data_IF_973703567433
#
_entry.id   IF_973703567433
#
_cell.length_a   1.000
_cell.length_b   1.000
_cell.length_c   1.000
_cell.angle_alpha   90.00
_cell.angle_beta   90.00
_cell.angle_gamma   90.00
#
_symmetry.space_group_name_H-M   'P 1'
#
loop_
_entity.id
_entity.type
_entity.pdbx_description
1 polymer ?
#
# COMPACT_ATOMS: atom_id res chain seq x y z
N UNK A 1 18.30 -10.41 24.02
CA UNK A 1 16.97 -10.56 23.91
C UNK A 1 16.27 -10.86 22.57
N UNK A 2 15.89 -12.01 22.28
CA UNK A 2 15.07 -12.24 21.19
C UNK A 2 13.85 -12.74 21.80
N UNK A 3 12.91 -12.03 21.33
CA UNK A 3 11.87 -11.88 21.79
C UNK A 3 10.90 -13.22 20.84
N UNK A 4 10.08 -14.29 21.49
CA UNK A 4 9.20 -14.72 20.53
C UNK A 4 8.45 -14.29 19.37
N UNK A 5 7.98 -15.35 18.89
CA UNK A 5 7.32 -14.84 17.79
C UNK A 5 5.76 -14.80 18.53
N UNK A 6 4.99 -15.15 19.80
CA UNK A 6 4.38 -14.77 20.28
C UNK A 6 4.29 -13.53 20.98
N UNK A 7 5.30 -13.20 21.23
CA UNK A 7 5.45 -11.72 21.98
C UNK A 7 5.26 -10.50 20.57
N UNK A 8 5.54 -10.92 19.60
CA UNK A 8 5.33 -9.74 18.44
C UNK A 8 3.79 -10.01 17.82
N UNK A 9 2.66 -11.10 18.33
CA UNK A 9 1.59 -11.53 18.07
C UNK A 9 0.88 -10.54 19.09
N UNK A 10 1.18 -10.83 20.20
CA UNK A 10 0.54 -10.42 21.43
C UNK A 10 0.73 -8.64 21.17
N UNK A 11 1.47 -8.05 21.06
CA UNK A 11 1.64 -6.65 20.60
C UNK A 11 0.84 -5.75 19.20
N UNK A 12 0.87 -7.14 18.12
CA UNK A 12 0.38 -6.73 17.17
C UNK A 12 -1.02 -6.56 17.22
N UNK A 13 -1.41 -7.76 18.26
CA UNK A 13 -3.38 -7.90 18.37
C UNK A 13 -3.85 -6.99 19.79
N UNK A 14 -2.37 -6.48 20.04
CA UNK A 14 -2.64 -5.27 21.18
C UNK A 14 -3.55 -4.04 20.68
N UNK A 15 -3.32 -3.76 18.94
CA UNK A 15 -3.48 -2.94 18.12
C UNK A 15 -2.41 -1.89 17.79
N UNK A 16 -1.49 -2.31 18.07
CA UNK A 16 0.32 -1.93 17.45
C UNK A 16 0.44 -2.06 16.00
N UNK A 17 0.80 -1.35 15.28
CA UNK A 17 1.56 -1.40 13.63
C UNK A 17 2.69 -2.40 13.99
N UNK A 18 3.08 -3.28 12.48
CA UNK A 18 4.05 -3.67 12.43
C UNK A 18 5.28 -2.51 12.98
N UNK A 19 5.20 -1.54 12.68
CA UNK A 19 6.51 -0.53 12.93
C UNK A 19 6.28 -0.26 14.38
N UNK A 20 5.17 -0.12 15.30
CA UNK A 20 5.49 0.28 16.44
C UNK A 20 5.61 -0.66 17.30
N UNK A 21 5.76 -2.30 17.05
CA UNK A 21 5.94 -3.16 17.15
C UNK A 21 7.27 -3.70 17.47
N UNK A 22 7.57 -2.89 16.12
CA UNK A 22 9.35 -2.96 15.62
C UNK A 22 9.96 -1.67 16.68
N UNK A 23 9.12 -0.57 16.87
CA UNK A 23 10.21 0.06 17.64
C UNK A 23 9.96 -0.45 19.35
N UNK A 24 8.89 -0.90 19.48
CA UNK A 24 8.42 -1.32 21.10
C UNK A 24 9.53 -2.48 21.06
N UNK A 25 9.96 -3.45 20.40
CA UNK A 25 10.73 -4.48 20.69
C UNK A 25 12.22 -4.48 20.43
N UNK A 26 12.69 -3.27 19.60
CA UNK A 26 14.15 -2.72 19.54
C UNK A 26 14.34 -3.32 18.15
N UNK A 27 13.34 -3.91 17.44
CA UNK A 27 13.75 -4.47 15.67
C UNK A 27 13.49 -3.89 14.48
N UNK A 28 13.85 -4.01 13.50
CA UNK A 28 13.55 -3.97 12.34
C UNK A 28 12.03 -4.17 12.00
N UNK A 29 11.55 -3.47 10.94
CA UNK A 29 10.20 -3.56 10.41
C UNK A 29 10.34 -4.87 9.73
N UNK A 30 11.03 -5.44 8.99
CA UNK A 30 11.28 -6.45 8.17
C UNK A 30 11.11 -7.59 9.31
N UNK A 31 11.86 -7.57 10.05
CA UNK A 31 12.14 -8.88 11.40
C UNK A 31 10.71 -8.79 12.29
N UNK A 32 10.29 -7.42 12.82
CA UNK A 32 8.94 -7.82 13.43
C UNK A 32 7.79 -8.48 12.12
N UNK A 33 7.43 -8.08 10.91
CA UNK A 33 6.81 -8.86 10.33
C UNK A 33 7.17 -10.29 10.18
N UNK A 34 8.16 -10.81 9.56
CA UNK A 34 8.88 -12.24 9.51
C UNK A 34 8.76 -12.69 11.25
N UNK A 35 8.57 -11.96 12.61
CA UNK A 35 8.36 -12.98 13.50
C UNK A 35 6.60 -12.84 13.43
N UNK A 36 5.74 -12.09 13.16
CA UNK A 36 4.39 -12.40 12.74
C UNK A 36 3.98 -12.86 11.97
N UNK A 37 4.62 -13.30 10.57
CA UNK A 37 4.33 -14.61 9.87
C UNK A 37 4.50 -15.60 10.41
N UNK A 38 5.38 -16.09 11.21
CA UNK A 38 6.31 -16.90 11.86
C UNK A 38 4.89 -17.33 13.22
N UNK A 39 4.06 -16.48 13.54
CA UNK A 39 3.58 -16.49 14.85
C UNK A 39 1.59 -17.26 14.00
N UNK A 40 1.97 -17.26 12.62
CA UNK A 40 0.33 -17.44 11.47
C UNK A 40 -0.55 -15.91 12.13
N UNK A 41 -0.25 -14.72 12.52
CA UNK A 41 -1.47 -13.80 12.88
C UNK A 41 -1.89 -13.58 11.72
N UNK A 42 -3.32 -13.19 11.55
CA UNK A 42 -3.88 -12.46 10.51
C UNK A 42 -4.01 -11.44 10.57
N UNK A 43 -2.92 -10.72 9.30
CA UNK A 43 -2.62 -9.14 9.09
C UNK A 43 -4.40 -8.72 8.69
N UNK A 44 -4.26 -7.51 9.79
CA UNK A 44 -5.04 -6.30 9.71
C UNK A 44 -4.98 -5.93 8.14
N UNK A 45 -5.83 -5.96 7.35
CA UNK A 45 -6.03 -5.41 6.38
C UNK A 45 -6.00 -3.96 5.99
N UNK A 46 -4.53 -3.40 5.43
CA UNK A 46 -4.69 -1.86 5.72
C UNK A 46 -5.70 -1.15 5.76
N UNK A 47 -6.22 -0.79 6.79
CA UNK A 47 -7.18 0.72 6.50
C UNK A 47 -6.82 1.37 5.60
N UNK A 48 -7.47 1.59 4.07
CA UNK A 48 -7.30 2.69 3.87
C UNK A 48 -8.12 3.92 4.13
N UNK A 49 -7.15 5.13 4.18
CA UNK A 49 -8.00 5.84 4.81
C UNK A 49 -8.71 6.89 3.88
N UNK A 50 -9.70 8.19 4.51
CA UNK A 50 -10.44 8.55 3.52
C UNK A 50 -9.45 9.57 2.73
N UNK A 51 -8.42 10.21 3.39
CA UNK A 51 -7.28 10.97 2.84
C UNK A 51 -6.64 10.06 1.08
N UNK A 52 -6.85 8.67 1.75
CA UNK A 52 -6.03 8.00 0.96
C UNK A 52 -6.56 7.72 -0.66
N UNK A 53 -8.42 7.74 -0.46
CA UNK A 53 -9.01 7.33 -1.27
C UNK A 53 -9.33 8.60 -2.08
N UNK A 54 -9.64 9.65 -1.41
CA UNK A 54 -9.92 11.12 -1.67
C UNK A 54 -8.51 11.27 -3.24
N UNK A 55 -7.03 11.14 -2.09
CA UNK A 55 -6.00 10.76 -3.34
C UNK A 55 -6.39 10.18 -4.06
N UNK A 56 -6.24 9.07 -4.35
CA UNK A 56 -6.84 7.57 -5.28
C UNK A 56 -7.30 8.47 -6.31
N UNK A 57 -8.64 8.55 -6.38
CA UNK A 57 -9.91 9.50 -6.91
C UNK A 57 -9.14 10.67 -7.63
N UNK A 58 -8.28 11.78 -7.13
CA UNK A 58 -8.05 12.66 -7.89
C UNK A 58 -6.68 12.17 -8.79
N UNK A 59 -5.83 10.96 -8.69
CA UNK A 59 -5.06 10.74 -9.54
C UNK A 59 -5.60 10.05 -10.28
N UNK A 60 -6.70 9.45 -10.52
CA UNK A 60 -7.70 8.48 -11.31
C UNK A 60 -7.80 9.44 -12.28
N UNK A 61 -8.87 10.79 -11.69
CA UNK A 61 -8.95 11.73 -12.82
C UNK A 61 -7.81 12.40 -13.34
N UNK A 62 -7.00 12.72 -12.94
CA UNK A 62 -5.54 13.59 -13.89
C UNK A 62 -5.23 12.53 -14.73
N UNK A 63 -5.06 10.77 -14.38
CA UNK A 63 -4.77 10.24 -14.89
C UNK A 63 -5.87 10.21 -16.62
N UNK A 64 -6.87 10.12 -16.23
CA UNK A 64 -8.44 9.92 -17.06
C UNK A 64 -8.24 11.27 -18.39
N UNK A 65 -7.84 12.41 -17.56
CA UNK A 65 -7.85 13.46 -18.40
C UNK A 65 -6.92 13.26 -19.53
N UNK A 66 -5.75 12.38 -19.33
CA UNK A 66 -4.90 11.86 -20.17
C UNK A 66 -3.30 12.51 -19.88
N UNK A 67 -3.14 12.89 -18.70
CA UNK A 67 -1.85 13.06 -17.92
C UNK A 67 -1.34 11.51 -17.95
N UNK A 68 -0.15 11.37 -17.83
CA UNK A 68 0.59 10.38 -18.11
C UNK A 68 1.14 9.91 -16.38
N UNK A 69 1.59 8.68 -16.00
CA UNK A 69 1.10 8.46 -14.40
C UNK A 69 2.74 9.10 -14.01
N UNK A 70 3.41 9.49 -14.39
CA UNK A 70 4.92 10.14 -14.16
C UNK A 70 4.47 12.01 -14.34
N UNK A 71 3.57 12.16 -14.93
CA UNK A 71 2.77 13.54 -14.99
C UNK A 71 1.78 13.89 -13.38
N UNK A 72 1.48 12.96 -13.75
CA UNK A 72 0.59 12.65 -11.82
C UNK A 72 1.15 12.75 -11.08
N UNK A 73 2.53 11.78 -10.47
CA UNK A 73 3.02 11.45 -9.80
C UNK A 73 4.00 12.57 -9.43
N UNK A 74 4.50 13.46 -10.39
CA UNK A 74 5.13 15.03 -10.11
C UNK A 74 4.06 16.01 -9.73
N UNK A 75 2.92 15.57 -10.04
CA UNK A 75 1.54 16.67 -9.55
C UNK A 75 1.26 16.78 -8.27
N UNK A 76 1.59 14.97 -7.96
CA UNK A 76 1.44 14.72 -6.42
C UNK A 76 1.81 14.56 -5.32
N UNK A 77 3.38 14.65 -5.79
CA UNK A 77 4.47 14.82 -4.97
C UNK A 77 4.69 13.00 -4.95
N UNK A 78 4.63 12.07 -5.29
CA UNK A 78 4.57 10.51 -4.83
C UNK A 78 5.66 10.32 -6.03
N UNK A 79 5.94 8.95 -5.51
CA UNK A 79 6.71 7.87 -6.16
C UNK A 79 5.94 7.49 -7.45
N UNK A 80 6.20 7.18 -8.80
CA UNK A 80 5.25 6.51 -9.95
C UNK A 80 4.71 5.00 -9.22
N UNK A 81 5.53 4.13 -8.06
CA UNK A 81 4.96 3.32 -8.11
C UNK A 81 3.46 3.63 -7.54
N UNK A 82 3.71 4.50 -6.18
CA UNK A 82 2.71 4.44 -5.28
C UNK A 82 1.28 5.30 -6.29
N UNK A 83 1.88 6.28 -7.00
CA UNK A 83 1.19 7.10 -8.08
C UNK A 83 0.14 5.94 -8.76
N UNK A 84 0.97 4.77 -9.30
CA UNK A 84 0.00 3.97 -10.28
C UNK A 84 -0.55 3.29 -9.16
N UNK A 85 -0.84 2.78 -7.96
CA UNK A 85 -1.49 1.96 -6.95
C UNK A 85 -2.62 2.56 -6.94
N UNK A 86 -2.25 4.32 -6.62
CA UNK A 86 -3.51 5.10 -6.63
C UNK A 86 -4.70 5.25 -7.65
N UNK A 87 -3.82 5.16 -9.01
CA UNK A 87 -4.73 5.67 -10.18
C UNK A 87 -5.35 4.06 -10.37
N UNK A 88 -5.24 3.12 -9.87
CA UNK A 88 -6.00 1.71 -9.78
C UNK A 88 -6.65 1.67 -8.50
N UNK A 89 -6.26 2.28 -7.52
CA UNK A 89 -7.37 2.01 -6.26
C UNK A 89 -8.48 2.93 -6.94
N UNK A 90 -8.34 4.32 -7.20
CA UNK A 90 -9.07 5.36 -7.66
C UNK A 90 -10.25 4.15 -9.01
N UNK A 91 -9.76 3.64 -9.75
CA UNK A 91 -10.93 2.60 -10.43
C UNK A 91 -10.45 2.82 -11.88
N UNK A 92 -9.66 3.43 -12.04
CA UNK A 92 -8.86 3.97 -13.58
C UNK A 92 -8.66 3.04 -14.36
N UNK A 93 -9.01 2.47 -15.51
CA UNK A 93 -8.59 1.52 -16.25
C UNK A 93 -7.12 1.80 -17.03
N UNK A 94 -5.99 1.56 -16.49
CA UNK A 94 -4.66 1.31 -17.11
C UNK A 94 -4.49 1.60 -18.50
N UNK A 95 -3.74 2.34 -19.14
CA UNK A 95 -3.59 2.42 -20.29
C UNK A 95 -2.48 1.56 -21.08
N UNK A 96 -2.51 0.98 -22.36
CA UNK A 96 -0.94 0.46 -22.81
C UNK A 96 0.30 1.72 -23.24
N UNK A 97 0.98 1.14 -23.67
CA UNK A 97 2.25 1.62 -24.34
C UNK A 97 1.86 2.71 -25.50
N UNK A 98 0.58 2.42 -26.14
CA UNK A 98 -0.05 3.52 -27.03
C UNK A 98 -0.98 4.33 -26.85
N UNK A 99 -1.31 3.99 -24.88
CA UNK A 99 -1.90 4.86 -24.60
C UNK A 99 -3.91 4.49 -25.20
N UNK A 100 -3.74 3.54 -25.31
CA UNK A 100 -5.13 2.92 -25.55
C UNK A 100 -5.72 2.09 -23.94
N UNK A 101 -6.80 2.01 -23.69
CA UNK A 101 -7.32 1.49 -22.41
C UNK A 101 -6.93 -0.18 -22.24
N UNK A 102 -6.01 -0.77 -21.65
CA UNK A 102 -5.70 -1.86 -21.42
C UNK A 102 -7.01 -2.82 -21.01
N UNK A 103 -7.65 -3.19 -21.92
CA UNK A 103 -9.11 -4.17 -21.63
C UNK A 103 -8.31 -5.22 -20.93
N UNK A 104 -9.05 -5.59 -19.77
CA UNK A 104 -8.67 -6.84 -19.34
C UNK A 104 -8.48 -7.95 -20.33
N UNK A 105 -7.62 -8.48 -20.45
CA UNK A 105 -7.54 -9.54 -20.96
C UNK A 105 -8.48 -10.72 -20.57
N UNK A 106 -9.64 -10.92 -21.39
CA UNK A 106 -10.44 -11.90 -20.94
C UNK A 106 -10.09 -13.07 -20.98
N UNK A 107 -9.94 -13.81 -19.92
CA UNK A 107 -9.30 -15.42 -20.20
C UNK A 107 -10.23 -16.36 -21.06
#
# INVERSE_FOLDING_TARGET
>A
MTHSPDHFARLYDGGLSIREVAARTGTSYRFARERLIEAEVEFRRPTISESTLALADDCARLYERGLSIKAVAARVGYSFQYTRDLIVLGGAVMRDSAGRPRTAATP
#
